data_IF_330993712936
#
_entry.id   IF_330993712936
#
_cell.length_a   1.000
_cell.length_b   1.000
_cell.length_c   1.000
_cell.angle_alpha   90.00
_cell.angle_beta   90.00
_cell.angle_gamma   90.00
#
_symmetry.space_group_name_H-M   'P 1'
#
loop_
_entity.id
_entity.type
_entity.pdbx_description
1 polymer ?
#
# COMPACT_ATOMS: atom_id res chain seq x y z
N UNK A 1 14.91 31.50 -64.74
CA UNK A 1 14.73 30.43 -64.12
C UNK A 1 14.72 29.72 -62.51
N UNK A 2 15.98 30.45 -61.89
CA UNK A 2 16.28 29.89 -60.48
C UNK A 2 15.15 30.43 -59.76
N UNK A 3 14.72 31.63 -59.89
CA UNK A 3 14.06 32.28 -58.72
C UNK A 3 12.39 31.84 -58.48
N UNK A 4 12.06 30.68 -59.47
CA UNK A 4 10.67 30.15 -59.60
C UNK A 4 10.57 29.01 -59.04
N UNK A 5 12.17 27.97 -58.92
CA UNK A 5 12.29 26.80 -58.62
C UNK A 5 12.37 26.80 -56.71
N UNK A 6 13.00 27.94 -56.22
CA UNK A 6 12.81 28.39 -54.92
C UNK A 6 11.43 28.89 -54.29
N UNK A 7 10.59 29.33 -54.98
CA UNK A 7 9.10 29.64 -54.75
C UNK A 7 7.93 28.46 -54.97
N UNK A 8 8.36 27.89 -55.62
CA UNK A 8 7.82 26.23 -55.72
C UNK A 8 7.62 25.11 -55.05
N UNK A 9 9.69 24.94 -55.01
CA UNK A 9 9.89 23.96 -54.73
C UNK A 9 10.16 24.19 -53.07
N UNK A 10 10.44 24.92 -52.59
CA UNK A 10 10.92 24.92 -50.98
C UNK A 10 8.84 24.48 -50.45
N UNK A 11 8.03 25.31 -50.40
CA UNK A 11 7.02 25.62 -50.13
C UNK A 11 6.33 23.94 -50.28
N UNK A 12 6.23 23.64 -51.18
CA UNK A 12 5.90 21.80 -51.41
C UNK A 12 6.37 20.59 -51.12
N UNK A 13 8.11 20.65 -50.45
CA UNK A 13 8.86 19.88 -49.33
C UNK A 13 8.21 20.22 -48.63
N UNK A 14 8.45 21.46 -47.53
CA UNK A 14 7.39 21.65 -46.31
C UNK A 14 6.55 20.86 -46.32
N UNK A 15 5.36 21.42 -47.31
CA UNK A 15 4.41 20.41 -47.04
C UNK A 15 4.29 19.25 -47.51
N UNK A 16 5.28 18.30 -48.03
CA UNK A 16 5.08 17.05 -48.03
C UNK A 16 6.09 16.21 -46.65
N UNK A 17 6.89 17.09 -46.53
CA UNK A 17 7.49 17.05 -45.03
C UNK A 17 6.41 16.67 -43.55
N UNK A 18 5.57 18.03 -43.97
CA UNK A 18 4.34 17.88 -42.68
C UNK A 18 3.46 17.31 -42.62
N UNK A 19 2.67 16.95 -44.00
CA UNK A 19 2.34 15.61 -44.11
C UNK A 19 2.64 14.17 -43.84
N UNK A 20 3.86 14.11 -44.24
CA UNK A 20 4.56 13.22 -43.75
C UNK A 20 4.39 12.66 -42.11
N UNK A 21 5.02 13.97 -41.60
CA UNK A 21 4.81 13.80 -40.00
C UNK A 21 3.58 13.63 -39.03
N UNK A 22 2.46 14.52 -39.95
CA UNK A 22 1.20 14.00 -39.93
C UNK A 22 0.59 13.05 -39.45
N UNK A 23 1.00 12.82 -41.07
CA UNK A 23 0.65 10.93 -41.17
C UNK A 23 1.42 9.55 -40.17
N UNK A 24 2.77 10.29 -39.30
CA UNK A 24 3.25 9.58 -39.16
C UNK A 24 2.75 9.33 -37.37
N UNK A 25 2.22 10.56 -36.79
CA UNK A 25 1.60 11.11 -35.77
C UNK A 25 0.04 10.02 -35.90
N UNK A 26 -0.59 10.44 -36.80
CA UNK A 26 -1.58 9.93 -36.88
C UNK A 26 -1.73 8.09 -36.60
N UNK A 27 -0.86 8.05 -37.42
CA UNK A 27 -0.01 6.41 -37.48
C UNK A 27 0.25 5.84 -36.24
N UNK A 28 0.82 6.78 -35.04
CA UNK A 28 1.30 6.38 -34.27
C UNK A 28 -0.08 6.55 -33.33
N UNK A 29 -1.23 7.61 -33.41
CA UNK A 29 -1.86 7.58 -32.97
C UNK A 29 -3.27 6.57 -33.02
N UNK A 30 -3.15 6.07 -34.28
CA UNK A 30 -4.52 5.13 -34.76
C UNK A 30 -4.04 3.86 -34.10
N UNK A 31 -2.32 3.46 -34.12
CA UNK A 31 -1.85 2.14 -33.62
C UNK A 31 -1.42 2.36 -32.38
N UNK A 32 -2.43 2.28 -31.35
CA UNK A 32 -1.79 2.29 -30.19
C UNK A 32 -0.67 0.98 -30.00
N UNK A 33 0.81 1.27 -29.84
CA UNK A 33 1.56 0.16 -29.70
C UNK A 33 1.87 -0.25 -28.40
N UNK A 34 1.16 -1.14 -27.37
CA UNK A 34 1.05 -1.09 -26.06
C UNK A 34 0.00 -0.53 -25.09
N UNK A 35 -1.04 -0.12 -25.39
CA UNK A 35 -1.90 -0.11 -24.89
C UNK A 35 -3.01 -1.14 -25.22
N UNK A 36 -2.92 -2.38 -24.45
CA UNK A 36 -4.23 -2.89 -24.75
C UNK A 36 -5.34 -2.27 -23.88
N UNK A 37 -6.32 -1.61 -24.05
CA UNK A 37 -7.69 -1.60 -23.54
C UNK A 37 -8.03 -2.71 -23.81
N UNK A 38 -8.06 -3.29 -22.59
CA UNK A 38 -9.22 -4.40 -22.96
C UNK A 38 -10.29 -3.59 -22.83
N UNK A 39 -11.20 -4.40 -23.67
CA UNK A 39 -12.61 -4.51 -24.26
C UNK A 39 -13.68 -4.63 -22.86
N UNK A 40 -14.47 -3.86 -22.47
CA UNK A 40 -15.66 -4.04 -22.25
C UNK A 40 -16.51 -4.84 -22.47
N UNK A 41 -16.30 -6.20 -22.12
CA UNK A 41 -17.51 -7.79 -21.89
C UNK A 41 -16.18 -8.98 -22.14
N UNK A 42 -15.44 -9.05 -22.06
CA UNK A 42 -14.77 -10.24 -22.26
C UNK A 42 -14.39 -11.25 -21.10
N UNK A 43 -15.68 -11.04 -20.03
CA UNK A 43 -15.70 -12.31 -18.94
C UNK A 43 -16.28 -13.66 -19.27
N UNK A 44 -16.11 -13.85 -20.20
CA UNK A 44 -16.51 -15.42 -21.01
C UNK A 44 -15.59 -16.19 -21.23
N UNK A 45 -14.35 -16.57 -20.13
CA UNK A 45 -13.46 -17.96 -19.43
C UNK A 45 -14.79 -18.45 -18.56
N UNK A 46 -15.34 -19.34 -18.89
CA UNK A 46 -16.02 -20.76 -18.24
C UNK A 46 -14.82 -21.37 -17.92
N UNK A 47 -14.41 -21.53 -16.70
CA UNK A 47 -13.58 -22.42 -15.78
C UNK A 47 -14.78 -23.46 -15.68
N UNK A 48 -14.49 -24.64 -16.35
CA UNK A 48 -15.40 -26.04 -15.49
C UNK A 48 -14.84 -26.25 -14.27
N UNK A 49 -15.75 -25.96 -13.00
CA UNK A 49 -15.57 -26.23 -11.98
C UNK A 49 -15.49 -27.77 -11.98
N UNK A 50 -14.96 -28.34 -11.48
CA UNK A 50 -14.97 -29.78 -10.97
C UNK A 50 -15.59 -29.68 -9.60
N UNK A 51 -16.87 -30.80 -9.33
CA UNK A 51 -17.27 -30.64 -8.11
C UNK A 51 -16.50 -31.63 -6.87
N UNK A 52 -16.24 -30.56 -6.38
CA UNK A 52 -15.43 -30.92 -5.08
C UNK A 52 -15.86 -30.67 -3.98
N UNK A 53 -16.53 -31.45 -2.63
CA UNK A 53 -16.62 -31.46 -1.42
C UNK A 53 -17.59 -30.68 -0.84
N UNK A 54 -18.59 -30.51 -0.59
CA UNK A 54 -19.63 -29.86 0.71
C UNK A 54 -18.82 -29.63 2.04
N UNK A 55 -18.38 -28.77 2.52
CA UNK A 55 -18.08 -28.61 3.54
C UNK A 55 -19.40 -28.28 4.48
N UNK A 56 -19.81 -28.97 5.38
CA UNK A 56 -20.76 -28.21 6.39
C UNK A 56 -20.74 -27.48 6.97
N UNK A 57 -21.32 -26.13 7.02
CA UNK A 57 -21.77 -24.83 7.61
C UNK A 57 -21.58 -25.16 8.97
N UNK A 58 -21.04 -24.29 10.01
CA UNK A 58 -21.20 -24.39 11.56
C UNK A 58 -22.89 -23.36 11.53
N UNK A 59 -23.47 -23.80 12.37
CA UNK A 59 -24.48 -23.13 13.14
C UNK A 59 -24.71 -21.53 13.22
N UNK A 60 -25.18 -20.42 12.73
CA UNK A 60 -25.07 -19.24 12.78
C UNK A 60 -24.26 -18.51 11.93
N UNK A 61 -23.63 -19.13 11.40
CA UNK A 61 -22.84 -18.14 10.17
C UNK A 61 -23.72 -17.50 9.08
N UNK A 62 -23.66 -16.17 8.44
CA UNK A 62 -24.33 -15.75 7.72
C UNK A 62 -24.18 -16.52 6.15
N UNK A 63 -25.57 -16.57 5.27
CA UNK A 63 -25.26 -16.74 4.68
C UNK A 63 -23.93 -16.77 3.57
N UNK A 64 -22.96 -18.32 3.22
CA UNK A 64 -22.08 -17.79 2.13
C UNK A 64 -20.83 -17.20 2.67
N UNK A 65 -20.81 -17.68 3.78
CA UNK A 65 -18.97 -17.40 4.49
C UNK A 65 -18.45 -18.90 5.13
N UNK A 66 -17.55 -19.05 4.19
CA UNK A 66 -16.89 -20.42 3.92
C UNK A 66 -15.47 -20.44 5.25
N UNK A 67 -15.47 -21.47 5.82
CA UNK A 67 -14.32 -21.91 6.87
C UNK A 67 -13.60 -22.46 6.84
N UNK A 68 -11.93 -22.53 5.98
CA UNK A 68 -11.19 -23.78 6.40
C UNK A 68 -10.24 -23.95 7.19
N UNK A 69 -10.00 -24.83 7.95
CA UNK A 69 -8.87 -24.93 9.32
C UNK A 69 -7.55 -26.30 8.50
N UNK A 70 -6.60 -26.42 8.67
CA UNK A 70 -6.08 -27.61 8.05
C UNK A 70 -5.29 -27.90 9.16
N UNK A 71 -5.45 -27.12 10.39
CA UNK A 71 -5.00 -28.24 11.91
C UNK A 71 -3.43 -28.04 11.65
N UNK A 72 -2.36 -27.64 10.67
CA UNK A 72 -1.04 -28.19 10.38
C UNK A 72 -0.23 -27.66 11.86
N UNK A 73 1.11 -28.28 12.26
CA UNK A 73 2.26 -27.96 12.73
C UNK A 73 2.80 -27.18 12.08
N UNK A 74 3.12 -25.69 12.86
CA UNK A 74 3.98 -24.53 12.40
C UNK A 74 5.16 -24.95 12.55
N UNK A 75 5.99 -24.37 11.90
CA UNK A 75 7.68 -25.10 12.37
C UNK A 75 8.16 -23.67 12.87
N UNK A 76 8.36 -23.28 13.78
CA UNK A 76 9.12 -21.99 14.53
C UNK A 76 10.04 -21.18 13.96
N UNK A 77 9.89 -20.54 13.08
CA UNK A 77 10.87 -19.56 12.67
C UNK A 77 10.97 -17.81 12.84
N UNK A 78 12.11 -17.43 13.11
CA UNK A 78 12.36 -16.24 13.32
C UNK A 78 11.81 -14.81 12.59
N UNK A 79 11.58 -13.25 13.28
CA UNK A 79 11.49 -12.49 12.58
C UNK A 79 9.80 -12.12 12.97
N UNK A 80 9.26 -11.00 12.35
CA UNK A 80 8.20 -10.64 12.78
C UNK A 80 7.81 -9.42 11.74
N UNK A 81 7.05 -9.19 11.24
CA UNK A 81 6.44 -7.89 10.58
C UNK A 81 4.70 -7.76 10.45
N UNK A 82 4.12 -7.56 11.63
CA UNK A 82 2.77 -7.66 12.51
C UNK A 82 2.05 -6.65 11.71
N UNK A 83 1.99 -5.84 10.59
CA UNK A 83 1.58 -4.85 10.09
C UNK A 83 2.03 -4.11 8.77
N UNK A 84 0.96 -3.08 8.56
CA UNK A 84 1.57 -1.99 7.59
C UNK A 84 2.83 -1.32 7.43
N UNK A 85 3.42 -1.15 6.97
CA UNK A 85 5.32 -1.16 6.95
C UNK A 85 5.61 -0.98 8.24
N UNK A 86 5.22 -2.48 9.10
CA UNK A 86 6.37 -3.02 9.80
C UNK A 86 5.77 -2.77 11.23
N UNK A 87 6.72 -2.86 12.48
CA UNK A 87 6.26 -2.64 13.42
C UNK A 87 6.28 -2.02 13.99
N UNK A 88 6.90 -0.85 13.34
CA UNK A 88 7.02 0.96 13.93
C UNK A 88 6.17 1.73 12.49
N UNK A 89 5.54 1.37 11.37
CA UNK A 89 4.90 1.32 11.06
C UNK A 89 5.44 2.85 9.93
N UNK A 90 6.94 1.89 9.71
CA UNK A 90 8.26 3.33 9.25
C UNK A 90 8.46 3.01 8.05
N UNK A 91 8.20 1.18 7.61
CA UNK A 91 8.54 0.57 6.40
C UNK A 91 10.54 0.10 6.43
N UNK A 92 10.93 0.35 7.82
CA UNK A 92 12.03 -0.16 8.04
C UNK A 92 11.82 -1.44 8.61
N UNK A 93 12.93 -2.17 8.34
CA UNK A 93 13.02 -3.51 8.95
C UNK A 93 13.99 -3.76 9.92
N UNK A 94 13.74 -3.62 11.34
CA UNK A 94 14.59 -3.91 13.03
C UNK A 94 15.27 -5.32 12.56
N UNK A 95 14.33 -6.32 12.03
CA UNK A 95 15.09 -7.66 12.04
C UNK A 95 16.56 -7.66 11.89
N UNK A 96 16.87 -8.65 12.94
CA UNK A 96 18.52 -8.87 13.29
C UNK A 96 19.25 -9.88 12.10
N UNK A 97 18.71 -10.40 11.46
CA UNK A 97 19.01 -11.61 10.70
C UNK A 97 19.67 -10.93 9.89
N UNK A 98 20.82 -11.20 9.60
CA UNK A 98 22.27 -10.82 8.74
C UNK A 98 21.37 -10.78 7.13
N UNK A 99 21.57 -10.18 6.15
CA UNK A 99 20.82 -10.41 4.99
C UNK A 99 21.94 -10.25 3.83
N UNK A 100 22.47 -10.97 2.89
CA UNK A 100 22.95 -11.16 1.62
C UNK A 100 23.10 -9.82 0.77
N UNK A 101 24.85 -9.20 0.96
CA UNK A 101 24.41 -8.04 0.21
C UNK A 101 23.88 -7.40 -1.27
N UNK A 102 23.66 -8.73 -1.55
CA UNK A 102 23.19 -8.60 -2.96
C UNK A 102 22.54 -10.47 -3.46
N UNK A 103 22.07 -10.45 -4.75
CA UNK A 103 22.31 -11.91 -5.46
C UNK A 103 22.74 -11.17 -7.14
N UNK A 104 23.04 -12.54 -7.48
CA UNK A 104 23.52 -13.05 -8.98
C UNK A 104 21.91 -12.93 -10.01
N UNK A 105 22.15 -12.83 -11.29
CA UNK A 105 20.75 -12.63 -12.19
C UNK A 105 19.96 -13.43 -11.83
N UNK A 106 20.02 -14.27 -11.04
CA UNK A 106 19.20 -15.92 -11.33
C UNK A 106 18.09 -14.93 -9.84
N UNK A 107 18.29 -13.83 -8.97
CA UNK A 107 18.01 -13.47 -7.97
C UNK A 107 18.35 -14.37 -6.62
N UNK A 108 17.52 -13.96 -5.39
CA UNK A 108 17.86 -14.75 -4.60
C UNK A 108 16.51 -15.78 -4.13
N UNK A 109 17.10 -17.19 -3.85
CA UNK A 109 16.12 -18.78 -3.81
C UNK A 109 14.54 -18.13 -3.86
N UNK A 110 13.83 -19.09 -4.52
CA UNK A 110 12.38 -18.97 -3.89
C UNK A 110 12.49 -20.01 -2.90
N UNK A 111 11.92 -19.92 -2.32
CA UNK A 111 11.37 -21.32 -0.92
C UNK A 111 9.99 -21.82 -0.95
N UNK A 112 9.13 -20.87 -1.38
CA UNK A 112 7.66 -21.24 -1.85
C UNK A 112 7.06 -19.89 -2.75
N UNK A 113 6.40 -20.86 -3.15
CA UNK A 113 5.14 -19.71 -3.92
C UNK A 113 3.48 -19.68 -3.73
N UNK A 114 2.88 -18.98 -3.48
CA UNK A 114 1.32 -19.36 -3.50
C UNK A 114 0.48 -18.59 -4.44
N UNK A 115 -0.51 -19.15 -5.06
CA UNK A 115 -1.63 -18.34 -5.78
C UNK A 115 -2.19 -17.45 -4.58
N UNK A 116 -2.75 -16.66 -5.49
CA UNK A 116 -3.65 -15.36 -4.90
C UNK A 116 -4.41 -15.09 -5.94
N UNK A 117 -5.92 -14.90 -5.39
CA UNK A 117 -6.78 -14.01 -5.77
C UNK A 117 -6.27 -12.37 -6.62
N UNK A 118 -7.21 -11.85 -7.49
CA UNK A 118 -6.73 -10.74 -7.85
C UNK A 118 -6.42 -9.58 -6.89
N UNK A 119 -5.55 -8.67 -6.56
CA UNK A 119 -5.44 -8.01 -5.40
C UNK A 119 -3.80 -7.29 -4.94
N UNK A 120 -3.62 -6.11 -4.49
CA UNK A 120 -2.40 -5.54 -4.08
C UNK A 120 -2.29 -5.56 -2.62
N UNK A 121 -3.52 -6.12 -1.60
CA UNK A 121 -2.84 -6.50 -0.41
C UNK A 121 -1.40 -7.46 0.19
N UNK A 122 -0.76 -6.25 0.77
CA UNK A 122 0.81 -6.61 1.40
C UNK A 122 0.39 -8.01 2.35
N UNK A 123 1.45 -8.79 2.53
CA UNK A 123 1.63 -9.62 3.57
C UNK A 123 2.06 -9.47 5.19
N UNK A 124 1.62 -9.70 5.80
CA UNK A 124 2.04 -9.11 7.53
C UNK A 124 2.61 -10.78 8.03
N UNK A 125 3.74 -10.50 8.62
CA UNK A 125 4.28 -12.05 9.60
C UNK A 125 4.04 -11.84 10.68
N UNK A 126 4.05 -12.71 11.96
CA UNK A 126 3.96 -13.41 12.91
C UNK A 126 4.02 -14.50 13.29
N UNK A 127 4.73 -15.06 14.12
CA UNK A 127 4.72 -16.25 14.88
C UNK A 127 5.05 -17.50 13.86
N UNK A 128 5.77 -17.29 12.95
CA UNK A 128 5.53 -18.39 11.74
C UNK A 128 4.66 -18.59 11.04
N UNK A 129 3.92 -17.24 10.83
CA UNK A 129 2.62 -17.18 10.04
C UNK A 129 2.48 -16.25 9.47
N UNK A 130 2.08 -16.41 7.84
CA UNK A 130 1.86 -14.88 6.76
C UNK A 130 0.43 -14.80 6.63
N UNK A 131 -0.51 -13.43 7.14
CA UNK A 131 -1.73 -13.24 6.97
C UNK A 131 -1.89 -12.14 5.63
N UNK A 132 -2.73 -12.23 4.74
CA UNK A 132 -3.58 -11.38 3.73
C UNK A 132 -4.81 -11.55 3.94
N UNK A 133 -5.04 -10.17 3.01
CA UNK A 133 -6.50 -10.59 2.64
C UNK A 133 -6.33 -10.95 1.14
N UNK A 134 -7.61 -11.31 0.42
CA UNK A 134 -7.35 -11.90 -0.97
C UNK A 134 -8.57 -12.01 -1.59
N UNK A 135 -8.95 -11.50 -2.76
CA UNK A 135 -10.30 -11.34 -3.48
C UNK A 135 -10.47 -12.83 -4.46
N UNK A 136 -11.72 -13.47 -4.41
CA UNK A 136 -11.61 -14.36 -5.59
C UNK A 136 -12.64 -13.94 -6.27
N UNK A 137 -12.17 -13.51 -7.31
CA UNK A 137 -13.13 -12.89 -8.74
C UNK A 137 -14.18 -14.24 -8.86
N UNK A 138 -13.87 -15.46 -8.95
CA UNK A 138 -14.92 -16.38 -9.82
C UNK A 138 -16.08 -16.66 -8.80
N UNK A 139 -15.75 -16.51 -7.28
CA UNK A 139 -16.52 -16.75 -6.67
C UNK A 139 -17.20 -15.34 -5.80
N UNK A 140 -16.49 -14.21 -6.05
CA UNK A 140 -17.42 -12.88 -6.17
C UNK A 140 -17.13 -12.65 -4.07
N UNK A 141 -16.16 -13.38 -3.29
CA UNK A 141 -15.74 -12.96 -2.32
C UNK A 141 -14.51 -12.95 -1.83
N UNK A 142 -14.24 -11.87 -1.03
CA UNK A 142 -13.09 -11.60 -0.22
C UNK A 142 -12.69 -12.44 0.92
N UNK A 143 -11.51 -13.00 1.10
CA UNK A 143 -11.23 -13.52 1.76
C UNK A 143 -9.72 -13.81 3.45
N UNK A 144 -10.00 -13.64 4.28
CA UNK A 144 -8.88 -13.82 5.29
C UNK A 144 -7.89 -14.97 5.30
N UNK A 145 -7.30 -15.08 4.48
CA UNK A 145 -6.09 -16.27 4.13
C UNK A 145 -4.98 -16.20 6.21
N UNK A 146 -4.47 -17.17 5.75
CA UNK A 146 -3.06 -17.66 6.94
C UNK A 146 -2.14 -19.04 6.16
N UNK A 147 -0.90 -18.36 5.88
CA UNK A 147 -0.10 -19.48 5.69
C UNK A 147 0.88 -19.63 6.43
N UNK A 148 1.26 -20.98 6.45
CA UNK A 148 3.12 -21.29 7.29
C UNK A 148 3.66 -20.75 6.54
N UNK A 149 4.59 -19.75 7.09
CA UNK A 149 6.10 -19.08 6.51
C UNK A 149 7.30 -19.81 5.89
N UNK A 150 7.18 -21.31 6.77
CA UNK A 150 8.23 -22.27 6.36
C UNK A 150 7.68 -22.25 4.64
N UNK A 151 6.86 -23.12 4.38
CA UNK A 151 5.92 -23.71 3.52
C UNK A 151 5.34 -23.46 2.57
N UNK A 152 4.52 -22.24 2.46
CA UNK A 152 3.55 -21.77 2.27
C UNK A 152 2.40 -22.18 2.09
N UNK A 153 2.35 -23.42 3.04
CA UNK A 153 0.84 -24.27 3.51
C UNK A 153 -0.25 -22.95 3.55
N UNK A 154 -1.73 -23.66 3.04
CA UNK A 154 -2.63 -22.53 3.81
C UNK A 154 -3.24 -23.24 4.82
N UNK A 155 -2.64 -22.37 6.28
CA UNK A 155 -3.51 -23.04 7.56
C UNK A 155 -5.11 -22.98 7.81
N UNK A 156 -5.48 -21.89 7.28
CA UNK A 156 -6.84 -21.41 7.93
C UNK A 156 -7.20 -20.32 6.44
N UNK A 157 -8.64 -20.54 5.87
CA UNK A 157 -9.18 -19.48 5.06
C UNK A 157 -10.48 -18.86 5.71
N UNK A 158 -11.02 -18.05 5.67
CA UNK A 158 -11.84 -17.50 5.73
C UNK A 158 -12.76 -16.43 4.89
N UNK A 159 -13.51 -16.78 4.10
CA UNK A 159 -14.56 -16.20 3.18
C UNK A 159 -15.83 -15.51 3.45
N UNK A 160 -16.03 -14.44 2.73
CA UNK A 160 -17.27 -13.83 2.66
C UNK A 160 -18.24 -13.32 1.79
N UNK A 161 -18.91 -13.32 1.23
CA UNK A 161 -19.74 -12.62 -0.15
C UNK A 161 -19.10 -10.79 0.08
N UNK A 162 -18.45 -10.63 -1.40
CA UNK A 162 -18.30 -9.31 -1.51
C UNK A 162 -18.43 -9.11 -2.83
N UNK A 163 -19.55 -8.89 -3.10
CA UNK A 163 -19.40 -8.33 -4.78
C UNK A 163 -18.81 -6.67 -5.09
N UNK A 164 -17.61 -6.75 -5.88
CA UNK A 164 -17.20 -5.80 -6.27
C UNK A 164 -17.10 -5.45 -7.53
N UNK A 165 -17.10 -4.42 -8.36
CA UNK A 165 -16.48 -4.13 -9.99
C UNK A 165 -15.33 -3.75 -10.24
N UNK A 166 -14.90 -5.09 -10.76
CA UNK A 166 -13.06 -5.17 -11.44
C UNK A 166 -12.53 -4.00 -11.96
N UNK A 167 -11.64 -3.45 -10.58
CA UNK A 167 -11.00 -2.28 -10.57
C UNK A 167 -9.87 -1.93 -10.18
N UNK A 168 -8.83 -2.08 -11.05
CA UNK A 168 -7.34 -1.87 -10.50
C UNK A 168 -7.03 -2.90 -9.21
N UNK A 169 -7.57 -3.96 -9.18
CA UNK A 169 -7.34 -4.75 -8.05
C UNK A 169 -8.73 -5.15 -6.31
N UNK A 170 -8.72 -5.87 -6.04
CA UNK A 170 -10.13 -5.77 -5.14
C UNK A 170 -9.66 -5.34 -3.96
N UNK A 171 -9.05 -6.13 -2.93
CA UNK A 171 -8.31 -6.32 -1.94
C UNK A 171 -7.31 -5.58 -1.67
N UNK A 172 -6.70 -4.63 -0.94
CA UNK A 172 -5.79 -3.69 -1.18
C UNK A 172 -5.14 -3.29 0.64
N UNK A 173 -5.41 -3.67 1.15
CA UNK A 173 -5.32 -3.59 2.37
C UNK A 173 -4.55 -4.11 3.28
N UNK A 174 -3.35 -3.67 3.86
CA UNK A 174 -2.64 -4.88 4.56
C UNK A 174 -3.17 -4.81 6.27
N UNK A 175 -3.52 -6.11 6.86
CA UNK A 175 -3.42 -6.70 7.82
C UNK A 175 -2.99 -6.46 9.36
N UNK A 176 -3.53 -6.08 9.97
CA UNK A 176 -2.88 -5.79 10.97
C UNK A 176 -2.98 -6.93 12.09
N UNK A 177 -1.69 -7.70 12.77
CA UNK A 177 -1.52 -8.70 13.55
C UNK A 177 -0.82 -8.46 14.92
N UNK A 178 -1.29 -9.22 16.03
CA UNK A 178 -0.84 -9.64 17.11
C UNK A 178 -1.01 -11.26 17.31
N UNK A 179 -0.18 -11.59 18.78
CA UNK A 179 -0.58 -12.98 19.53
C UNK A 179 -2.05 -13.49 19.42
N UNK A 180 -3.20 -12.79 19.35
CA UNK A 180 -4.33 -12.97 19.29
C UNK A 180 -4.96 -12.85 18.26
N UNK A 181 -4.63 -12.04 17.54
CA UNK A 181 -5.87 -11.33 16.84
C UNK A 181 -5.02 -10.85 15.25
N UNK A 182 -6.10 -11.14 13.94
CA UNK A 182 -5.55 -10.81 12.89
C UNK A 182 -6.74 -9.40 12.99
N UNK A 183 -6.50 -7.92 12.35
CA UNK A 183 -7.65 -7.26 11.92
C UNK A 183 -7.30 -6.48 10.40
N UNK A 184 -8.53 -6.93 9.79
CA UNK A 184 -8.49 -6.75 8.14
C UNK A 184 -9.58 -5.44 7.79
N UNK A 185 -9.23 -4.84 6.90
CA UNK A 185 -10.77 -3.76 6.09
C UNK A 185 -10.28 -4.48 5.14
N UNK A 186 -11.70 -4.70 4.57
CA UNK A 186 -12.03 -5.54 3.21
C UNK A 186 -12.18 -4.08 2.41
N UNK A 187 -12.42 -4.50 1.37
CA UNK A 187 -12.66 -3.65 0.08
C UNK A 187 -13.91 -2.56 0.06
N UNK A 188 -15.03 -3.33 0.38
CA UNK A 188 -16.30 -2.52 0.92
C UNK A 188 -16.25 -1.79 2.19
N UNK A 189 -15.27 -1.84 2.98
CA UNK A 189 -15.39 -1.09 4.40
C UNK A 189 -15.57 -2.28 5.78
N UNK A 190 -15.27 -3.32 4.86
CA UNK A 190 -15.84 -4.55 6.47
C UNK A 190 -14.65 -4.36 7.15
N UNK A 191 -14.89 -3.78 8.40
CA UNK A 191 -13.41 -4.11 9.64
C UNK A 191 -14.06 -5.48 10.27
N UNK A 192 -12.99 -6.85 9.64
CA UNK A 192 -13.27 -7.69 10.48
C UNK A 192 -11.65 -7.85 11.79
N UNK A 193 -12.37 -8.80 12.49
CA UNK A 193 -10.98 -9.23 13.50
C UNK A 193 -11.00 -10.56 13.91
N UNK A 194 -10.74 -11.45 13.75
CA UNK A 194 -10.54 -12.87 13.81
C UNK A 194 -9.35 -13.63 14.90
N UNK A 195 -9.59 -14.41 15.48
CA UNK A 195 -8.37 -14.90 16.30
C UNK A 195 -7.27 -15.64 15.04
N UNK A 196 -6.17 -14.82 15.38
CA UNK A 196 -4.57 -14.68 14.63
C UNK A 196 -4.46 -16.84 14.38
N UNK A 197 -4.35 -17.00 15.62
CA UNK A 197 -4.47 -18.95 15.29
C UNK A 197 -5.24 -19.73 14.66
N UNK A 198 -6.60 -19.24 14.81
CA UNK A 198 -7.54 -20.22 14.13
C UNK A 198 -8.29 -19.58 13.24
N UNK A 199 -8.42 -18.09 12.64
CA UNK A 199 -9.21 -17.71 11.72
C UNK A 199 -10.87 -17.58 12.48
N UNK A 200 -11.05 -17.65 13.63
CA UNK A 200 -12.20 -17.88 14.27
C UNK A 200 -12.37 -16.45 14.07
N UNK A 201 -13.79 -15.80 13.70
CA UNK A 201 -14.25 -14.14 13.83
C UNK A 201 -14.93 -13.90 15.18
N UNK A 202 -14.38 -12.79 15.59
CA UNK A 202 -14.29 -12.46 16.54
C UNK A 202 -15.46 -11.01 17.05
N UNK A 203 -15.27 -10.24 15.86
CA UNK A 203 -16.55 -9.29 15.59
C UNK A 203 -16.32 -8.80 14.78
N UNK A 204 -17.23 -7.80 13.95
CA UNK A 204 -17.09 -7.45 12.56
C UNK A 204 -17.94 -6.13 12.17
N UNK A 205 -17.38 -4.99 11.62
CA UNK A 205 -18.20 -4.15 11.56
C UNK A 205 -18.49 -3.95 10.36
N UNK A 206 -19.74 -3.38 9.70
CA UNK A 206 -19.95 -2.96 8.40
C UNK A 206 -19.62 -1.08 8.18
N UNK A 207 -18.66 -0.43 7.97
CA UNK A 207 -18.39 0.60 8.14
C UNK A 207 -19.27 2.11 7.43
N UNK A 208 -20.24 0.97 6.48
CA UNK A 208 -20.89 1.48 5.36
C UNK A 208 -22.07 1.91 6.16
N UNK A 209 -22.91 1.35 6.68
CA UNK A 209 -24.02 0.56 6.80
C UNK A 209 -23.99 1.64 8.55
N UNK A 210 -23.00 1.29 9.35
CA UNK A 210 -23.34 1.81 10.54
C UNK A 210 -22.32 3.09 10.93
N UNK A 211 -21.35 3.89 9.83
CA UNK A 211 -21.28 5.10 10.05
C UNK A 211 -21.25 5.83 8.42
N UNK A 212 -21.87 5.48 8.12
CA UNK A 212 -21.99 5.96 6.12
C UNK A 212 -20.94 6.49 5.51
N UNK A 213 -20.16 5.37 5.70
CA UNK A 213 -19.11 5.91 4.98
C UNK A 213 -19.25 5.58 3.21
N UNK A 214 -18.63 6.54 2.46
CA UNK A 214 -18.48 6.52 1.15
C UNK A 214 -17.35 5.77 0.74
N UNK A 215 -17.63 4.50 0.52
CA UNK A 215 -16.79 3.47 -0.36
C UNK A 215 -15.88 4.19 -0.99
N UNK A 216 -14.32 4.28 -0.86
CA UNK A 216 -13.26 5.03 -2.12
C UNK A 216 -14.00 4.27 -3.07
N UNK A 217 -13.19 5.47 -4.10
CA UNK A 217 -13.67 4.64 -6.01
C UNK A 217 -13.16 3.56 -5.94
N UNK A 218 -11.06 4.02 -6.12
CA UNK A 218 -10.57 2.27 -5.91
C UNK A 218 -10.85 1.29 -4.80
N UNK A 219 -11.98 1.55 -4.04
CA UNK A 219 -12.22 0.33 -2.77
C UNK A 219 -11.23 0.82 -1.49
N UNK A 220 -11.51 0.48 -0.51
CA UNK A 220 -10.52 0.72 1.02
C UNK A 220 -9.13 0.32 0.53
N UNK A 221 -8.29 1.56 1.13
CA UNK A 221 -7.04 1.07 0.99
C UNK A 221 -6.24 1.56 2.33
N UNK A 222 -6.83 2.00 3.53
CA UNK A 222 -6.52 2.04 4.49
C UNK A 222 -6.29 0.93 5.06
N UNK A 223 -4.85 0.89 6.12
CA UNK A 223 -4.78 0.05 6.88
C UNK A 223 -4.99 0.07 8.41
N UNK A 224 -5.60 -0.99 9.05
CA UNK A 224 -5.62 -0.79 10.27
C UNK A 224 -5.02 -0.22 11.61
N UNK A 225 -5.47 0.59 12.40
CA UNK A 225 -3.91 0.68 13.00
C UNK A 225 -4.44 -0.22 14.46
N UNK A 226 -3.86 -0.65 15.25
CA UNK A 226 -4.27 -0.96 16.53
C UNK A 226 -3.25 -0.56 17.58
N UNK A 227 -3.57 0.37 18.60
CA UNK A 227 -2.59 0.85 19.72
C UNK A 227 -3.26 0.91 20.44
N UNK A 228 -2.66 0.59 21.89
CA UNK A 228 -2.94 0.67 23.42
C UNK A 228 -4.42 -0.11 23.46
N UNK A 229 -4.58 -1.12 22.97
CA UNK A 229 -5.66 -1.97 22.64
C UNK A 229 -7.12 -1.90 21.90
N UNK A 230 -6.54 -0.90 20.99
CA UNK A 230 -7.75 -0.03 20.36
C UNK A 230 -7.28 -0.25 18.90
N UNK A 231 -8.81 -1.01 17.65
CA UNK A 231 -8.32 -0.67 16.74
C UNK A 231 -9.20 0.55 15.98
N UNK A 232 -8.27 1.31 15.47
CA UNK A 232 -8.87 2.63 15.06
C UNK A 232 -8.60 2.95 14.00
N UNK A 233 -9.64 3.49 13.18
CA UNK A 233 -9.63 3.60 11.71
C UNK A 233 -10.78 5.18 11.60
N UNK A 234 -9.86 5.52 10.00
CA UNK A 234 -10.61 6.68 9.52
C UNK A 234 -11.61 6.50 9.36
N UNK A 235 -12.90 6.82 9.07
CA UNK A 235 -14.05 6.38 8.73
C UNK A 235 -14.65 7.43 7.66
N UNK A 236 -14.59 8.43 7.98
CA UNK A 236 -15.58 9.33 7.32
C UNK A 236 -16.46 9.70 7.24
N UNK A 237 -17.94 10.18 6.97
CA UNK A 237 -19.27 10.00 7.31
C UNK A 237 -20.05 10.95 8.28
N UNK A 238 -20.70 10.07 9.16
CA UNK A 238 -20.97 10.44 10.52
C UNK A 238 -19.69 10.76 11.58
N UNK A 239 -18.48 10.16 11.49
CA UNK A 239 -17.92 10.40 12.15
C UNK A 239 -16.29 10.51 11.33
N UNK A 240 -14.99 10.90 11.87
CA UNK A 240 -13.74 11.38 11.10
C UNK A 240 -13.00 9.90 11.33
N UNK A 241 -13.16 9.92 12.85
CA UNK A 241 -12.50 8.65 13.40
C UNK A 241 -12.77 7.99 14.03
N UNK A 242 -12.83 6.59 14.16
CA UNK A 242 -13.25 5.95 15.28
C UNK A 242 -12.35 5.14 15.86
N UNK A 243 -12.65 4.46 16.90
CA UNK A 243 -11.88 3.26 17.66
C UNK A 243 -12.71 2.60 18.59
N UNK A 244 -12.40 1.52 18.03
CA UNK A 244 -13.02 -0.09 18.73
C UNK A 244 -12.17 -0.57 19.52
N UNK A 245 -12.78 -1.16 20.65
CA UNK A 245 -11.75 -2.07 21.42
C UNK A 245 -11.66 -3.31 20.90
N UNK A 246 -9.85 -3.62 21.06
CA UNK A 246 -9.67 -4.59 19.87
C UNK A 246 -10.18 -5.83 20.57
N UNK A 247 -10.16 -6.36 21.91
CA UNK A 247 -11.13 -7.69 21.66
C UNK A 247 -12.39 -7.97 22.08
N UNK A 248 -13.04 -7.31 21.70
CA UNK A 248 -14.22 -7.12 21.91
C UNK A 248 -15.46 -6.51 20.55
N UNK A 249 -14.19 -5.78 19.89
CA UNK A 249 -14.71 -4.40 19.00
C UNK A 249 -16.37 -3.43 19.05
N UNK A 250 -16.56 -3.19 20.80
CA UNK A 250 -17.17 -2.50 20.98
C UNK A 250 -16.61 -0.61 20.82
N UNK A 251 -17.30 -0.31 20.51
CA UNK A 251 -16.64 1.36 20.22
C UNK A 251 -16.26 1.94 21.09
N UNK A 252 -15.22 2.57 21.18
CA UNK A 252 -14.25 3.21 22.51
C UNK A 252 -14.71 5.13 22.43
N UNK A 253 -14.69 5.39 21.50
CA UNK A 253 -14.65 6.32 21.06
C UNK A 253 -14.78 6.90 19.57
N UNK A 254 -15.51 7.83 19.10
CA UNK A 254 -15.88 8.47 18.07
C UNK A 254 -15.22 10.21 17.72
N UNK A 255 -14.42 10.47 17.14
CA UNK A 255 -14.29 11.84 16.24
C UNK A 255 -15.38 12.26 15.82
N UNK A 256 -15.94 13.93 15.80
CA UNK A 256 -16.67 14.36 15.10
C UNK A 256 -16.16 14.83 13.46
N UNK A 257 -17.23 14.99 12.64
CA UNK A 257 -17.01 15.06 11.01
C UNK A 257 -17.53 16.37 10.84
N UNK A 258 -16.91 17.65 11.16
CA UNK A 258 -17.75 18.63 11.27
C UNK A 258 -17.35 19.36 9.21
N UNK A 259 -16.10 18.82 8.90
CA UNK A 259 -15.95 18.76 7.59
C UNK A 259 -16.79 18.31 6.60
N UNK A 260 -17.22 17.13 6.98
CA UNK A 260 -17.94 16.59 6.10
C UNK A 260 -16.87 15.37 5.04
N UNK A 261 -15.87 15.05 5.42
CA UNK A 261 -14.21 14.62 5.09
C UNK A 261 -14.66 13.08 4.52
N UNK A 262 -14.62 12.57 3.72
CA UNK A 262 -14.54 11.05 3.20
C UNK A 262 -13.66 10.43 3.99
N UNK A 263 -13.21 9.00 3.65
CA UNK A 263 -12.97 7.95 3.94
C UNK A 263 -11.10 8.54 3.07
N UNK A 264 -10.27 7.71 2.74
CA UNK A 264 -9.05 8.20 2.19
C UNK A 264 -8.27 7.17 1.96
N UNK A 265 -7.79 7.03 0.87
CA UNK A 265 -6.35 5.29 1.13
C UNK A 265 -5.41 5.69 2.36
N UNK A 266 -5.16 6.99 3.08
CA UNK A 266 -4.39 7.02 3.82
C UNK A 266 -4.71 5.90 4.94
N UNK A 267 -3.53 5.80 5.71
CA UNK A 267 -3.41 4.87 7.18
C UNK A 267 -3.25 6.36 8.18
N UNK A 268 -3.96 6.06 9.14
CA UNK A 268 -3.82 6.84 10.65
C UNK A 268 -2.12 6.81 10.82
N UNK A 269 -1.79 7.48 11.08
CA UNK A 269 -0.24 7.33 11.88
C UNK A 269 -0.08 8.06 13.53
N UNK A 270 0.27 7.22 14.36
CA UNK A 270 0.14 7.95 15.57
C UNK A 270 1.62 8.62 15.82
N UNK A 271 1.33 9.76 16.79
CA UNK A 271 2.52 10.71 17.13
C UNK A 271 2.17 11.18 17.82
N UNK A 272 3.37 11.42 18.63
CA UNK A 272 3.99 12.36 20.48
C UNK A 272 4.37 13.39 19.78
N UNK A 273 3.46 14.85 20.33
CA UNK A 273 3.57 15.92 20.47
C UNK A 273 3.83 16.05 21.82
N UNK A 274 5.21 16.69 22.48
CA UNK A 274 5.34 17.09 24.00
C UNK A 274 4.79 16.34 24.50
N UNK A 275 4.40 14.73 24.66
CA UNK A 275 3.94 13.77 25.76
C UNK A 275 2.29 13.55 25.42
N UNK A 276 1.94 14.15 24.59
CA UNK A 276 0.64 13.95 23.98
C UNK A 276 0.23 13.07 23.07
N UNK A 277 0.24 12.04 23.22
CA UNK A 277 -0.36 10.67 22.52
C UNK A 277 -1.68 11.07 21.00
N UNK A 278 -1.23 11.49 19.89
CA UNK A 278 -2.06 11.88 19.03
C UNK A 278 -2.11 10.59 17.98
N UNK A 279 -3.61 10.68 16.82
CA UNK A 279 -3.62 9.85 15.74
C UNK A 279 -3.70 10.99 14.61
N UNK A 280 -2.44 10.89 13.67
CA UNK A 280 -2.90 11.77 12.57
C UNK A 280 -3.83 11.12 11.55
N UNK A 281 -4.87 11.49 10.83
CA UNK A 281 -5.39 11.15 9.46
C UNK A 281 -5.34 12.37 8.06
N UNK A 282 -5.13 11.83 7.19
CA UNK A 282 -5.03 12.68 5.97
C UNK A 282 -6.51 12.23 5.43
N UNK A 283 -7.47 12.76 5.45
CA UNK A 283 -8.68 13.02 4.58
C UNK A 283 -9.24 13.07 4.17
N UNK A 284 -10.66 13.31 3.15
CA UNK A 284 -10.50 14.23 1.68
C UNK A 284 -10.37 15.34 2.16
N UNK A 285 -10.88 16.10 2.87
CA UNK A 285 -10.66 17.42 3.56
C UNK A 285 -9.80 18.21 3.92
N UNK A 286 -8.62 17.22 4.17
CA UNK A 286 -7.60 17.70 4.45
C UNK A 286 -6.37 16.82 5.34
N UNK A 287 -5.91 17.31 6.13
CA UNK A 287 -5.26 16.82 7.48
C UNK A 287 -5.82 16.61 9.10
N UNK A 288 -6.16 16.00 9.96
CA UNK A 288 -5.76 15.86 10.94
C UNK A 288 -5.52 15.07 12.02
N UNK A 289 -5.34 15.90 13.41
CA UNK A 289 -4.90 15.16 14.48
C UNK A 289 -5.94 14.99 15.86
N UNK A 290 -6.03 13.77 16.10
CA UNK A 290 -7.31 13.22 17.11
C UNK A 290 -6.16 13.02 18.58
N UNK A 291 -6.83 13.03 19.64
CA UNK A 291 -6.25 12.49 20.97
C UNK A 291 -6.40 11.28 20.90
N UNK A 292 -5.33 10.38 21.25
CA UNK A 292 -5.69 8.35 20.96
C UNK A 292 -6.59 8.56 22.34
N UNK A 293 -6.41 9.49 23.44
CA UNK A 293 -7.68 9.35 24.52
C UNK A 293 -8.57 10.09 24.22
N UNK A 294 -9.81 9.21 23.49
CA UNK A 294 -11.20 9.58 23.22
C UNK A 294 -11.72 11.10 22.33
N UNK A 295 -10.76 10.57 21.22
CA UNK A 295 -10.78 11.37 19.45
C UNK A 295 -11.04 12.58 19.67
N UNK A 296 -10.78 13.77 20.91
CA UNK A 296 -10.87 14.77 20.10
C UNK A 296 -9.94 15.41 19.42
N UNK A 297 -10.32 16.16 18.60
CA UNK A 297 -9.54 16.67 17.48
C UNK A 297 -8.91 17.95 18.29
N UNK A 298 -7.30 17.77 18.27
CA UNK A 298 -6.54 18.55 18.63
C UNK A 298 -6.32 19.86 17.43
N UNK A 299 -6.07 19.51 16.32
CA UNK A 299 -6.12 20.47 15.24
C UNK A 299 -6.42 20.03 14.15
N UNK A 300 -6.46 20.98 12.98
CA UNK A 300 -6.65 20.32 11.43
C UNK A 300 -6.18 21.52 10.86
N UNK A 301 -5.88 21.34 9.32
CA UNK A 301 -5.39 21.62 8.21
C UNK A 301 -6.04 21.43 6.83
N UNK A 302 -6.75 22.53 5.92
CA UNK A 302 -6.98 22.57 4.90
C UNK A 302 -5.87 22.46 3.43
N UNK A 303 -4.93 22.99 4.23
CA UNK A 303 -4.26 23.18 3.35
C UNK A 303 -3.21 21.85 2.59
N UNK A 304 -3.88 20.93 2.88
CA UNK A 304 -3.16 19.31 2.31
C UNK A 304 -4.61 18.80 1.66
N UNK A 305 -5.16 19.00 0.54
CA UNK A 305 -6.17 18.46 -0.05
C UNK A 305 -5.33 17.86 -1.62
N UNK A 306 -6.07 16.42 -1.78
CA UNK A 306 -5.94 16.21 -2.84
C UNK A 306 -6.98 15.10 -3.17
N UNK A 307 -8.20 15.84 -4.66
CA UNK A 307 -9.15 15.93 -5.64
C UNK A 307 -9.12 14.39 -5.78
N UNK A 308 -8.02 13.71 -6.25
CA UNK A 308 -8.44 12.25 -7.15
C UNK A 308 -8.50 11.18 -5.86
N UNK A 309 -7.42 10.99 -5.19
CA UNK A 309 -6.89 10.31 -4.31
C UNK A 309 -5.63 10.36 -2.99
N UNK A 310 -6.02 10.72 -1.78
CA UNK A 310 -5.01 10.44 -0.76
C UNK A 310 -4.42 8.99 -0.53
N UNK A 311 -3.29 9.04 -0.82
CA UNK A 311 -2.44 7.30 -0.71
C UNK A 311 -1.60 7.23 0.26
N UNK A 312 -0.46 8.17 0.07
CA UNK A 312 0.42 8.13 1.37
C UNK A 312 0.07 8.49 2.42
N UNK A 313 0.47 7.37 3.47
CA UNK A 313 0.31 8.27 4.95
C UNK A 313 1.19 9.20 5.16
N UNK A 314 0.91 9.91 6.10
CA UNK A 314 1.86 10.49 7.11
C UNK A 314 2.79 10.21 7.47
N UNK A 315 4.01 11.15 7.56
CA UNK A 315 5.25 10.57 8.01
C UNK A 315 5.71 11.23 9.45
N UNK A 316 5.58 11.03 10.21
CA UNK A 316 6.50 11.67 11.55
C UNK A 316 7.68 11.54 11.44
N UNK A 317 8.03 12.95 11.56
CA UNK A 317 9.66 13.72 11.18
C UNK A 317 10.02 13.97 12.81
N UNK A 318 11.58 14.14 13.21
CA UNK A 318 12.10 14.30 14.83
C UNK A 318 11.68 16.09 14.56
N UNK A 319 11.35 16.63 15.74
CA UNK A 319 11.06 18.09 15.92
C UNK A 319 9.81 18.22 16.16
N UNK A 320 8.68 16.99 15.78
CA UNK A 320 7.30 17.65 15.80
C UNK A 320 6.92 18.06 14.69
N UNK A 321 7.64 17.27 13.38
CA UNK A 321 7.08 17.45 12.38
C UNK A 321 6.73 16.34 11.34
N UNK A 322 5.58 16.61 10.60
CA UNK A 322 4.66 15.76 9.88
C UNK A 322 5.06 16.11 8.28
N UNK A 323 5.69 15.04 7.16
CA UNK A 323 5.84 15.19 6.56
C UNK A 323 4.85 14.50 5.57
N UNK A 324 4.07 15.28 4.83
CA UNK A 324 3.10 14.33 3.60
C UNK A 324 3.52 14.83 1.92
N UNK A 325 2.79 13.78 1.07
CA UNK A 325 3.32 14.07 -0.23
C UNK A 325 2.07 12.94 -0.98
N UNK A 326 1.82 13.27 -2.03
CA UNK A 326 0.95 13.05 -2.95
C UNK A 326 1.60 12.41 -4.41
N UNK A 327 0.40 11.67 -5.24
CA UNK A 327 0.39 11.94 -6.71
C UNK A 327 -0.34 12.70 -6.84
N UNK A 328 -0.93 12.76 -8.13
CA UNK A 328 -1.46 14.00 -8.90
C UNK A 328 -1.09 15.18 -8.57
N UNK A 329 -0.09 15.56 -8.83
CA UNK A 329 0.35 16.75 -8.86
C UNK A 329 0.69 17.38 -7.99
N UNK A 330 -0.14 16.89 -6.37
CA UNK A 330 0.23 17.28 -5.31
C UNK A 330 1.62 17.50 -4.74
N UNK A 331 2.79 16.80 -5.53
CA UNK A 331 4.08 17.33 -4.58
C UNK A 331 4.08 16.82 -3.10
N UNK A 332 4.93 17.35 -2.51
CA UNK A 332 4.91 17.08 -0.68
C UNK A 332 5.38 18.63 0.15
N UNK A 333 4.82 17.94 1.12
CA UNK A 333 4.91 19.42 2.45
C UNK A 333 5.97 19.05 4.23
N UNK A 334 6.19 19.77 4.44
CA UNK A 334 6.47 19.79 5.67
C UNK A 334 5.68 20.36 6.69
N UNK A 335 5.03 19.98 7.56
CA UNK A 335 4.16 20.75 8.94
C UNK A 335 5.31 20.44 10.37
N UNK A 336 4.90 21.74 10.85
CA UNK A 336 5.70 22.01 11.86
C UNK A 336 4.51 21.67 13.30
N UNK A 337 4.08 20.61 13.97
CA UNK A 337 2.92 20.60 15.41
C UNK A 337 3.58 20.99 16.55
N UNK A 338 2.85 22.27 16.82
CA UNK A 338 3.14 22.69 18.25
C UNK A 338 2.00 23.00 19.03
N UNK A 339 2.32 23.06 20.57
CA UNK A 339 1.63 22.68 21.37
C UNK A 339 1.24 21.89 22.37
N UNK A 340 -0.01 21.47 22.85
CA UNK A 340 0.20 20.68 24.43
C UNK A 340 -1.14 20.05 24.02
N UNK A 341 -1.99 19.32 25.15
CA UNK A 341 -3.11 19.03 25.34
C UNK A 341 -4.09 20.04 25.57
N UNK A 342 -3.64 20.86 25.78
CA UNK A 342 -4.67 22.29 26.20
C UNK A 342 -5.01 22.86 24.53
N UNK A 343 -3.97 22.87 23.99
CA UNK A 343 -4.26 23.16 22.29
C UNK A 343 -3.09 22.86 21.55
N UNK A 344 -3.20 22.60 19.99
CA UNK A 344 -2.34 22.27 19.34
C UNK A 344 -2.61 23.27 18.11
N UNK A 345 -1.47 23.65 17.58
CA UNK A 345 -1.77 24.24 15.95
C UNK A 345 -0.69 23.70 15.37
N UNK A 346 -0.33 23.80 13.74
CA UNK A 346 -0.09 23.53 12.74
C UNK A 346 0.17 24.39 11.77
N UNK A 347 1.95 24.74 11.57
CA UNK A 347 2.39 25.66 10.43
C UNK A 347 3.15 24.77 9.30
N UNK A 348 3.07 25.46 7.55
CA UNK A 348 3.40 25.12 6.94
C UNK A 348 5.08 25.38 6.81
N UNK A 349 6.15 24.32 6.78
CA UNK A 349 7.70 24.55 7.32
C UNK A 349 8.17 25.23 5.39
N UNK A 350 7.51 24.38 4.60
CA UNK A 350 8.06 24.09 3.22
C UNK A 350 6.74 23.49 2.46
N UNK A 351 6.89 23.13 0.97
CA UNK A 351 6.13 23.05 0.22
C UNK A 351 7.00 22.26 -1.05
N UNK A 352 7.14 21.40 -2.11
CA UNK A 352 7.85 21.49 -3.15
C UNK A 352 6.71 20.51 -3.98
N UNK A 353 7.26 21.31 -5.34
CA UNK A 353 6.45 20.62 -6.71
C UNK A 353 6.35 18.59 -6.53
N UNK A 354 5.87 18.43 -7.44
CA UNK A 354 5.39 17.36 -7.67
C UNK A 354 6.87 16.45 -8.61
N UNK A 355 7.29 17.57 -9.47
CA UNK A 355 8.93 17.08 -9.99
C UNK A 355 9.87 17.14 -9.39
N UNK A 356 9.70 17.66 -8.13
CA UNK A 356 11.26 17.39 -6.94
C UNK A 356 10.54 16.40 -6.51
N UNK A 357 9.33 15.90 -5.33
CA UNK A 357 8.95 14.89 -4.81
C UNK A 357 7.51 14.87 -4.83
N UNK A 358 7.06 13.54 -4.84
CA UNK A 358 5.84 13.10 -4.97
C UNK A 358 5.42 11.31 -4.69
N UNK A 359 4.91 11.01 -4.43
CA UNK A 359 4.08 9.74 -4.56
C UNK A 359 2.59 9.11 -5.08
N UNK A 360 2.63 8.49 -5.84
CA UNK A 360 1.02 7.99 -6.21
C UNK A 360 0.46 7.19 -5.29
N UNK A 361 1.46 6.25 -4.89
CA UNK A 361 0.84 4.71 -4.10
C UNK A 361 1.49 4.62 -2.86
N UNK A 362 3.28 4.57 -2.66
CA UNK A 362 3.56 3.99 -1.89
C UNK A 362 3.50 4.71 -0.94
N UNK A 363 4.03 4.69 0.68
CA UNK A 363 4.29 5.91 1.67
C UNK A 363 5.53 5.81 1.30
N UNK A 364 6.40 7.31 1.45
CA UNK A 364 7.80 7.09 1.79
C UNK A 364 8.73 6.75 2.95
N UNK A 365 9.74 6.44 3.06
CA UNK A 365 10.71 5.86 3.81
C UNK A 365 11.25 7.24 4.79
N UNK A 366 11.20 7.63 5.86
CA UNK A 366 12.24 8.83 6.65
C UNK A 366 13.42 7.16 7.42
N UNK A 367 14.48 7.64 7.24
CA UNK A 367 15.91 6.84 7.12
C UNK A 367 16.79 7.53 7.66
N UNK A 368 17.57 7.92 8.55
CA UNK A 368 18.65 8.89 9.18
C UNK A 368 18.60 10.03 8.54
N UNK A 369 17.30 10.81 8.85
CA UNK A 369 16.92 12.09 8.47
C UNK A 369 17.22 12.25 6.96
N UNK A 370 16.67 11.36 6.06
CA UNK A 370 16.39 11.26 5.03
C UNK A 370 14.76 10.83 4.31
N UNK A 371 14.18 11.70 3.69
CA UNK A 371 13.44 10.65 2.87
C UNK A 371 13.34 10.02 1.86
N UNK A 372 12.93 8.49 0.91
CA UNK A 372 13.05 8.04 0.59
C UNK A 372 12.18 7.67 -0.43
N UNK A 373 11.76 7.79 -1.50
CA UNK A 373 10.65 7.52 -1.92
C UNK A 373 10.61 7.42 -3.79
N UNK A 374 9.44 6.52 -3.97
CA UNK A 374 9.25 6.81 -5.31
C UNK A 374 8.69 7.74 -5.89
N UNK A 375 9.04 8.78 -6.77
CA UNK A 375 8.10 9.76 -6.98
C UNK A 375 7.01 9.09 -8.67
N UNK A 376 6.02 9.98 -8.65
CA UNK A 376 5.28 9.66 -10.04
C UNK A 376 6.01 9.64 -11.64
N UNK A 377 7.10 10.23 -11.67
CA UNK A 377 8.27 9.71 -12.89
C UNK A 377 8.80 8.77 -12.86
N UNK A 378 8.17 7.67 -11.58
CA UNK A 378 9.19 6.11 -11.26
C UNK A 378 10.43 6.18 -10.81
N UNK A 379 11.08 7.56 -10.41
CA UNK A 379 12.44 7.02 -10.25
C UNK A 379 12.42 7.55 -8.48
N UNK A 380 13.49 6.43 -7.91
CA UNK A 380 13.30 7.10 -6.25
C UNK A 380 14.18 7.86 -6.11
N UNK A 381 13.55 8.50 -4.89
CA UNK A 381 14.41 10.07 -4.79
C UNK A 381 14.84 10.18 -3.22
N UNK A 382 16.01 10.53 -2.98
CA UNK A 382 16.13 10.74 -1.90
C UNK A 382 16.47 12.51 -1.27
N UNK A 383 15.10 12.82 -0.27
CA UNK A 383 15.10 14.09 -0.21
C UNK A 383 15.05 14.76 1.23
N UNK A 384 16.53 15.49 1.49
CA UNK A 384 16.57 15.57 2.75
C UNK A 384 15.39 16.77 3.65
N UNK A 385 15.40 16.40 4.76
CA UNK A 385 14.02 17.12 5.73
C UNK A 385 13.97 18.56 5.44
N UNK A 386 14.74 19.45 4.40
CA UNK A 386 14.78 20.59 4.39
C UNK A 386 13.71 20.79 3.17
N UNK A 387 13.41 19.76 2.52
CA UNK A 387 12.47 19.46 1.31
C UNK A 387 13.36 19.64 -0.14
N UNK A 388 15.41 19.79 0.52
CA UNK A 388 15.88 19.74 -0.69
C UNK A 388 16.36 18.45 -1.36
N UNK A 389 16.29 17.84 -2.92
CA UNK A 389 16.70 16.63 -3.27
C UNK A 389 18.00 16.35 -2.77
N UNK A 390 18.93 14.95 -2.34
CA UNK A 390 20.04 14.73 -2.24
C UNK A 390 20.42 14.21 -3.59
N UNK A 391 19.59 13.14 -3.82
CA UNK A 391 19.75 12.55 -5.10
C UNK A 391 18.24 11.78 -5.64
N UNK A 392 18.55 11.58 -7.42
CA UNK A 392 17.70 10.56 -8.07
C UNK A 392 18.07 9.58 -8.72
N UNK A 393 17.64 8.34 -8.57
CA UNK A 393 17.78 7.36 -9.23
C UNK A 393 18.21 7.73 -10.91
N UNK A 394 18.02 8.17 -11.32
CA UNK A 394 18.18 8.54 -12.93
C UNK A 394 17.24 8.47 -13.56
N UNK A 395 17.01 8.25 -15.29
CA UNK A 395 16.25 8.33 -15.94
C UNK A 395 16.37 6.45 -16.08
N UNK A 396 17.69 5.78 -16.36
CA UNK A 396 17.46 4.87 -16.17
C UNK A 396 17.06 3.15 -15.13
N UNK A 397 16.67 3.85 -13.76
CA UNK A 397 16.19 3.17 -12.74
C UNK A 397 14.92 3.78 -12.38
N UNK A 398 13.88 3.03 -13.10
CA UNK A 398 12.60 3.40 -12.68
C UNK A 398 11.60 2.09 -12.50
N UNK A 399 10.76 2.36 -11.37
CA UNK A 399 9.97 1.46 -10.40
C UNK A 399 8.92 1.50 -10.07
N UNK A 400 7.97 2.74 -10.79
CA UNK A 400 6.21 2.44 -10.84
C UNK A 400 6.00 2.82 -10.19
N UNK A 401 4.71 2.27 -9.57
CA UNK A 401 4.14 1.81 -8.43
C UNK A 401 4.41 0.75 -7.39
N UNK A 402 5.74 0.35 -7.75
CA UNK A 402 5.89 -1.15 -6.73
C UNK A 402 6.49 -0.32 -5.54
N UNK A 403 6.20 -1.67 -4.71
CA UNK A 403 6.84 -1.36 -3.25
C UNK A 403 7.96 -1.16 -3.06
N UNK A 404 8.51 -0.55 -2.03
CA UNK A 404 9.60 -1.03 -1.18
C UNK A 404 10.06 -0.58 0.31
N UNK A 405 11.12 -1.34 0.97
CA UNK A 405 10.99 -1.17 2.22
C UNK A 405 13.02 -0.84 2.69
N UNK A 406 12.92 -0.66 3.52
CA UNK A 406 14.70 -0.92 4.23
C UNK A 406 14.88 -1.72 4.98
N UNK A 407 15.63 -2.62 4.83
CA UNK A 407 16.54 -3.60 5.87
C UNK A 407 17.76 -3.69 5.84
N UNK A 408 18.56 -3.34 6.98
CA UNK A 408 20.20 -3.31 7.08
C UNK A 408 20.73 -2.21 6.69
N UNK A 409 20.30 -1.14 6.70
CA UNK A 409 21.02 -0.25 5.62
C UNK A 409 21.05 -0.12 4.05
N UNK A 410 20.25 -1.11 3.51
CA UNK A 410 19.46 -1.70 1.57
C UNK A 410 18.48 -1.42 1.51
N UNK A 411 18.24 -0.37 0.91
CA UNK A 411 17.08 -0.45 -0.17
C UNK A 411 16.26 -1.84 -0.89
N UNK A 412 15.35 -2.31 -0.56
CA UNK A 412 14.18 -3.60 -1.32
C UNK A 412 13.81 -2.65 -2.01
N UNK A 413 13.89 -2.57 -3.75
CA UNK A 413 12.27 -1.68 -4.55
C UNK A 413 12.15 -2.88 -5.47
N UNK A 414 10.69 -3.17 -5.55
CA UNK A 414 10.21 -3.82 -6.44
C UNK A 414 9.44 -2.66 -7.48
N UNK A 415 9.84 -3.63 -9.01
CA UNK A 415 9.20 -2.70 -10.06
C UNK A 415 8.08 -2.74 -10.52
N UNK A 416 7.26 -2.51 -10.87
CA UNK A 416 5.56 -3.08 -11.64
C UNK A 416 5.87 -4.54 -12.04
N UNK A 417 6.82 -4.78 -12.64
CA UNK A 417 6.77 -5.98 -13.64
C UNK A 417 7.58 -7.12 -13.12
N UNK A 418 7.50 -6.43 -11.43
CA UNK A 418 8.54 -7.80 -10.54
C UNK A 418 9.76 -8.03 -10.51
N UNK A 419 10.57 -6.86 -10.74
CA UNK A 419 12.27 -7.07 -10.73
C UNK A 419 12.34 -6.23 -9.28
N UNK A 420 12.87 -7.12 -8.65
CA UNK A 420 13.65 -6.98 -7.12
C UNK A 420 14.94 -6.42 -7.62
N UNK A 421 14.84 -4.57 -7.26
CA UNK A 421 16.52 -4.00 -7.37
C UNK A 421 16.89 -3.94 -5.30
N UNK A 422 18.15 -4.50 -5.13
CA UNK A 422 18.79 -4.13 -3.82
C UNK A 422 19.93 -2.91 -4.23
N UNK A 423 19.41 -1.64 -3.01
CA UNK A 423 20.27 -0.60 -3.38
C UNK A 423 21.05 -0.10 -1.66
N UNK A 424 21.70 0.57 -2.05
CA UNK A 424 22.41 1.07 -1.16
C UNK A 424 21.32 2.24 -0.24
N UNK A 425 20.67 2.12 0.99
CA UNK A 425 20.27 3.21 1.96
C UNK A 425 20.53 4.38 2.22
N UNK A 426 21.31 5.15 1.24
CA UNK A 426 22.27 6.53 1.44
C UNK A 426 22.03 7.87 0.77
N UNK A 427 22.24 8.44 1.63
CA UNK A 427 22.04 9.96 1.05
C UNK A 427 23.45 10.36 -0.05
N UNK A 428 24.46 9.56 0.12
CA UNK A 428 25.75 10.20 -0.92
C UNK A 428 25.15 9.63 -2.11
N UNK A 429 24.58 8.71 -2.66
CA UNK A 429 24.05 9.00 -4.10
C UNK A 429 23.38 7.55 -4.40
N UNK A 430 22.76 7.29 -5.13
CA UNK A 430 21.66 5.79 -5.56
C UNK A 430 23.00 4.53 -6.07
N UNK A 431 23.12 3.44 -5.69
CA UNK A 431 24.24 3.07 -5.78
C UNK A 431 23.32 1.54 -5.75
N UNK A 432 23.19 0.99 -6.57
CA UNK A 432 22.76 -0.45 -7.19
C UNK A 432 23.46 -1.60 -6.61
N UNK A 433 23.24 -2.77 -5.54
CA UNK A 433 23.81 -3.36 -5.82
C UNK A 433 23.68 -4.82 -6.55
N UNK A 434 22.15 -5.12 -6.78
CA UNK A 434 22.25 -6.14 -7.20
C UNK A 434 20.65 -6.11 -8.18
N UNK A 435 20.22 -6.80 -8.70
CA UNK A 435 18.82 -6.76 -9.92
C UNK A 435 18.59 -8.08 -10.39
N UNK A 436 17.00 -8.43 -10.20
CA UNK A 436 16.57 -9.96 -10.26
C UNK A 436 15.14 -9.92 -10.81
N UNK A 437 14.61 -10.27 -11.77
CA UNK A 437 13.33 -10.52 -11.88
C UNK A 437 13.24 -11.67 -10.79
N UNK A 438 11.72 -11.67 -10.00
CA UNK A 438 11.35 -12.37 -9.01
C UNK A 438 9.54 -12.87 -9.40
N UNK A 439 9.00 -11.88 -9.66
CA UNK A 439 7.50 -12.18 -10.06
C UNK A 439 7.22 -12.33 -11.46
N UNK A 440 6.20 -12.35 -12.20
CA UNK A 440 5.84 -12.55 -13.64
C UNK A 440 5.30 -11.00 -13.69
N UNK A 441 4.99 -10.53 -12.80
CA UNK A 441 3.09 -9.17 -13.09
C UNK A 441 2.29 -9.57 -13.82
N UNK A 442 1.51 -8.78 -13.98
CA UNK A 442 1.80 -7.21 -13.85
C UNK A 442 1.58 -7.14 -12.59
N UNK A 443 1.72 -5.24 -12.01
CA UNK A 443 1.38 -5.10 -11.13
C UNK A 443 1.89 -5.58 -9.88
N UNK A 444 3.27 -5.83 -9.33
CA UNK A 444 3.96 -6.01 -8.31
C UNK A 444 4.10 -5.08 -7.38
N UNK A 445 2.19 -4.41 -7.01
CA UNK A 445 2.38 -3.63 -6.37
C UNK A 445 2.23 -3.56 -4.53
N UNK A 446 1.84 -4.76 -4.13
CA UNK A 446 1.39 -5.12 -2.60
C UNK A 446 2.85 -4.74 -1.99
N UNK A 447 2.02 -3.75 -0.79
CA UNK A 447 3.15 -4.06 -0.42
C UNK A 447 4.23 -4.98 0.47
N UNK A 448 6.02 -4.84 0.84
CA UNK A 448 6.84 -5.60 0.68
C UNK A 448 6.84 -6.62 2.56
N UNK A 449 6.85 -7.62 3.06
CA UNK A 449 7.19 -7.70 4.28
C UNK A 449 8.67 -8.74 4.34
N UNK A 450 9.28 -8.46 5.36
CA UNK A 450 10.73 -9.30 5.89
C UNK A 450 10.29 -9.57 7.33
N UNK A 451 10.84 -11.08 7.46
CA UNK A 451 10.69 -12.10 8.24
C UNK A 451 11.91 -13.05 8.57
N UNK A 452 12.71 -12.53 9.32
CA UNK A 452 13.98 -14.02 9.64
C UNK A 452 14.40 -14.35 8.63
N UNK A 453 15.00 -13.37 7.61
CA UNK A 453 15.91 -13.17 6.06
C UNK A 453 15.04 -13.85 4.78
N UNK A 454 13.30 -14.02 5.54
CA UNK A 454 12.75 -14.41 4.37
C UNK A 454 11.27 -12.51 3.66
N UNK A 455 12.00 -12.70 2.46
CA UNK A 455 11.45 -11.94 1.86
C UNK A 455 9.79 -11.87 1.37
N UNK A 456 9.00 -11.63 1.77
CA UNK A 456 7.77 -11.81 0.91
C UNK A 456 7.10 -10.84 0.09
N UNK A 457 6.90 -11.53 -1.46
CA UNK A 457 6.67 -9.88 -2.51
C UNK A 457 5.47 -11.02 -2.82
N UNK A 458 4.87 -9.76 -3.76
CA UNK A 458 3.41 -10.63 -4.26
C UNK A 458 3.29 -9.50 -6.02
N UNK A 459 2.64 -10.25 -6.90
CA UNK A 459 2.51 -9.42 -8.19
C UNK A 459 0.51 -9.80 -8.40
N UNK A 460 -0.22 -9.23 -8.81
CA UNK A 460 -1.58 -9.03 -8.85
C UNK A 460 -2.43 -10.39 -8.08
N UNK A 461 -2.04 -11.68 -8.75
CA UNK A 461 -2.01 -13.23 -8.37
C UNK A 461 -1.65 -14.10 -7.81
N UNK A 462 0.06 -13.79 -7.50
CA UNK A 462 1.14 -14.72 -6.92
C UNK A 462 2.05 -14.14 -5.62
N UNK A 463 1.79 -14.59 -4.69
CA UNK A 463 3.01 -14.46 -3.69
C UNK A 463 4.02 -15.21 -3.98
N UNK A 464 5.20 -15.13 -3.69
CA UNK A 464 6.58 -15.60 -3.13
C UNK A 464 7.15 -15.04 -2.39
N UNK A 465 7.90 -15.85 -1.57
CA UNK A 465 8.82 -16.31 -0.12
C UNK A 465 9.88 -16.45 -0.59
N UNK A 466 11.19 -15.63 -0.59
CA UNK A 466 12.27 -15.31 -1.28
C UNK A 466 13.27 -15.46 -0.04
N UNK A 467 14.74 -16.43 0.07
CA UNK A 467 15.53 -16.07 0.71
C UNK A 467 16.82 -14.94 0.42
N UNK A 468 16.81 -14.35 1.67
CA UNK A 468 17.28 -13.29 1.65
C UNK A 468 18.34 -12.89 2.45
N UNK A 469 18.93 -14.38 3.00
CA UNK A 469 19.42 -13.85 4.38
C UNK A 469 21.13 -14.53 3.90
N UNK A 470 22.16 -13.89 4.79
CA UNK A 470 23.72 -14.40 4.78
C UNK A 470 23.71 -15.56 4.48
N UNK A 471 24.17 -16.50 4.10
CA UNK A 471 24.44 -17.95 4.35
C UNK A 471 25.71 -17.52 4.28
#
# INVERSE_FOLDING_TARGET
>A
MRNKLIEIGIPSAVGVICATLLGVLVYGYVRPGGFSERPLGMDQFRVAVAPGGQGASAPGAPAGVSFSNAKAAVAVLPGAWPGFRGPLRDGVSADATPLAPGFGPAGPPVLWSATLGEGYAGPVVLNSRVYLIDYDQGAQSDAIRCFSLADGSELWRRSYPEVVKRNHGMSRTVPFVNDKLVVTLGPKCRLTCCDAATGEMKWQHDLVSEYGVTVPEWYAGQCPLVVDGMVVIGTGGSALVVAFDAATGKEKWRSPNPGNWAMTHSSIMPMTVNGVKTLVYAGSGGVAAVAAAGGKILWSTDEWVINTATVPTPIVAPGNRLFLCGGYDSGAMMLQVDGSAAGMSVKTLWRVKASVFSSDQQTPILYKDHLYGVITGGQMVCLKLDGTPAWSSGPMNRYGLGPYMIARGMLYILDDKGTLTVADASPAGFKKRSEARILEGPDAWGPLALAGGRLLARDLTRMVCLDVAAH
#
